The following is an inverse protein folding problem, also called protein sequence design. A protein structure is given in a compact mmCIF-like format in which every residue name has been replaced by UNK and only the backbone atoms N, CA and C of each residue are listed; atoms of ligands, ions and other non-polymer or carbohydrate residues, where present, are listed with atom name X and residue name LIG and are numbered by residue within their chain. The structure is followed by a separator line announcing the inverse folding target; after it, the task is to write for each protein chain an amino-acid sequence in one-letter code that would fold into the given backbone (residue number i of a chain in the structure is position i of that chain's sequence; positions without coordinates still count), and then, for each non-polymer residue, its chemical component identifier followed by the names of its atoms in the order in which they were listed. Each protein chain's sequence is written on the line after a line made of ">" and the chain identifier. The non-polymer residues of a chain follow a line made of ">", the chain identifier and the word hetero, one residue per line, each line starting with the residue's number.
data_IF_675512230627
#
_entry.id   IF_675512230627
#
_cell.length_a   1.000
_cell.length_b   1.000
_cell.length_c   1.000
_cell.angle_alpha   90.00
_cell.angle_beta   90.00
_cell.angle_gamma   90.00
#
_symmetry.space_group_name_H-M   'P 1'
#
loop_
_entity.id
_entity.type
_entity.pdbx_description
1 polymer ?
#
# COMPACT_ATOMS: atom_id res chain seq x y z
N UNK A 1 -1.53 3.39 16.76
CA UNK A 1 -1.33 3.94 15.52
C UNK A 1 -0.52 4.96 15.08
N UNK A 2 0.46 5.19 15.44
CA UNK A 2 1.50 6.45 15.33
C UNK A 2 2.57 6.37 14.10
N UNK A 3 3.14 7.66 13.83
CA UNK A 3 4.10 7.52 13.59
C UNK A 3 5.72 7.73 13.86
N UNK A 4 5.85 6.85 15.40
CA UNK A 4 6.86 6.56 16.26
C UNK A 4 8.08 6.08 16.09
N UNK A 5 7.05 4.40 15.18
CA UNK A 5 8.50 3.88 14.62
C UNK A 5 9.36 4.05 13.46
N UNK A 6 8.36 4.65 12.80
CA UNK A 6 8.42 5.55 11.30
C UNK A 6 9.62 6.35 11.42
N UNK A 7 9.36 7.53 12.22
CA UNK A 7 10.38 8.14 12.64
C UNK A 7 11.76 7.89 13.31
N UNK A 8 11.41 6.64 14.16
CA UNK A 8 12.74 6.19 14.66
C UNK A 8 13.33 4.94 13.76
N UNK A 9 13.07 4.85 12.47
CA UNK A 9 13.53 3.79 11.55
C UNK A 9 14.07 5.30 10.57
N UNK A 10 13.72 6.48 10.48
CA UNK A 10 14.50 7.36 9.46
C UNK A 10 15.06 8.58 10.07
N UNK A 11 16.40 8.18 8.98
CA UNK A 11 17.22 9.69 9.17
C UNK A 11 17.43 10.38 8.40
N UNK A 12 16.20 11.89 8.39
CA UNK A 12 15.29 12.53 7.81
C UNK A 12 16.71 13.76 7.12
N UNK A 13 17.43 13.74 7.37
CA UNK A 13 18.93 14.81 7.28
C UNK A 13 19.62 13.77 6.29
N UNK A 14 19.23 12.67 5.91
CA UNK A 14 19.92 11.76 4.94
C UNK A 14 19.18 11.45 3.71
N UNK A 15 17.71 11.48 3.86
CA UNK A 15 16.94 10.79 2.99
C UNK A 15 15.86 11.92 2.38
N UNK A 16 15.02 12.07 1.44
CA UNK A 16 14.34 13.26 1.26
C UNK A 16 12.76 12.56 1.47
N UNK A 17 12.48 11.49 1.86
CA UNK A 17 11.25 10.58 2.90
C UNK A 17 10.68 12.21 3.75
N UNK A 18 9.23 12.41 3.67
CA UNK A 18 8.58 13.38 4.20
C UNK A 18 8.46 13.17 5.26
N UNK A 19 9.02 13.82 6.66
CA UNK A 19 8.79 13.43 8.01
C UNK A 19 7.31 13.28 8.38
N UNK A 20 6.89 14.01 7.99
CA UNK A 20 5.02 13.80 7.97
C UNK A 20 4.25 13.96 8.94
N UNK A 21 3.00 14.23 9.29
CA UNK A 21 2.25 14.90 10.10
C UNK A 21 1.10 13.80 9.73
N UNK A 22 0.14 13.48 11.27
CA UNK A 22 -1.40 12.86 11.14
C UNK A 22 -2.00 13.71 10.36
N UNK A 23 -2.65 13.40 9.27
CA UNK A 23 -3.81 14.03 8.47
C UNK A 23 -4.87 13.62 7.58
N UNK A 24 -6.16 14.01 7.85
CA UNK A 24 -7.00 12.92 7.43
C UNK A 24 -7.23 13.58 6.16
N UNK A 25 -7.86 13.09 5.90
CA UNK A 25 -8.70 12.98 4.02
C UNK A 25 -10.39 12.91 4.57
N UNK A 26 -10.57 14.81 3.65
CA UNK A 26 -11.79 15.45 4.24
C UNK A 26 -13.18 14.40 3.54
N UNK A 27 -12.81 13.86 2.32
CA UNK A 27 -14.07 13.49 1.62
C UNK A 27 -14.10 11.98 1.41
N UNK A 28 -12.43 11.20 1.18
CA UNK A 28 -12.37 9.94 0.38
C UNK A 28 -11.29 8.98 0.81
N UNK A 29 -11.06 7.98 1.44
CA UNK A 29 -9.63 7.26 1.49
C UNK A 29 -9.41 6.95 0.15
N UNK A 30 -7.69 7.61 0.67
CA UNK A 30 -6.77 6.91 -0.46
C UNK A 30 -6.44 5.74 -0.26
N UNK A 31 -5.31 5.15 -1.64
CA UNK A 31 -4.82 4.22 -1.74
C UNK A 31 -3.57 4.17 -2.18
N UNK A 32 -2.28 3.88 -2.39
CA UNK A 32 -1.04 3.67 -2.54
C UNK A 32 -0.01 2.74 -2.95
N UNK A 33 -0.11 2.12 -4.25
CA UNK A 33 0.95 1.00 -4.11
C UNK A 33 2.29 1.49 -4.94
N UNK A 34 3.52 1.81 -4.08
CA UNK A 34 4.56 1.83 -4.96
C UNK A 34 5.73 0.81 -5.08
N UNK A 35 6.33 1.05 -6.38
CA UNK A 35 7.01 -0.18 -6.56
C UNK A 35 8.34 0.56 -6.04
N UNK A 36 9.06 -0.45 -5.35
CA UNK A 36 10.50 -0.09 -4.84
C UNK A 36 11.51 -1.42 -5.10
N UNK A 37 12.38 -0.52 -5.57
CA UNK A 37 13.79 -1.48 -6.17
C UNK A 37 14.86 -1.24 -4.67
N UNK A 38 14.39 -1.45 -3.82
CA UNK A 38 15.38 -1.85 -2.64
C UNK A 38 16.32 -3.50 -2.71
N UNK A 39 16.45 -3.80 -1.57
CA UNK A 39 18.13 -4.86 -1.77
C UNK A 39 16.80 -6.68 -2.79
N UNK A 40 15.57 -6.31 -2.65
CA UNK A 40 15.12 -7.32 -3.16
C UNK A 40 13.79 -5.77 -3.98
N UNK A 41 13.38 -6.38 -4.95
CA UNK A 41 11.70 -5.64 -5.70
C UNK A 41 10.82 -6.03 -5.07
N UNK A 42 10.17 -4.59 -4.34
CA UNK A 42 8.87 -5.35 -3.88
C UNK A 42 7.80 -3.72 -4.34
N UNK A 43 6.67 -4.46 -3.78
CA UNK A 43 5.70 -3.26 -3.94
C UNK A 43 4.99 -3.14 -2.42
N UNK A 44 5.24 -1.71 -2.00
CA UNK A 44 4.69 -1.68 -0.93
C UNK A 44 2.84 -0.89 -1.34
N UNK A 45 2.19 -1.87 -0.92
CA UNK A 45 0.57 -1.58 -0.54
C UNK A 45 0.20 -0.26 0.51
N UNK A 46 -0.44 0.36 0.13
CA UNK A 46 -0.66 1.41 1.31
C UNK A 46 -2.31 1.90 1.75
N UNK A 47 -2.62 1.97 2.33
CA UNK A 47 -4.18 2.18 2.75
C UNK A 47 -4.58 3.15 3.67
N UNK A 48 -4.90 4.49 3.28
CA UNK A 48 -5.28 5.33 4.29
C UNK A 48 -6.40 5.40 5.66
N UNK A 49 -5.23 5.51 6.52
CA UNK A 49 -6.74 5.19 7.34
C UNK A 49 -6.25 5.53 9.05
N UNK A 50 -6.91 6.58 9.41
CA UNK A 50 -7.15 7.48 10.56
C UNK A 50 -5.89 8.68 10.31
N UNK A 51 -5.74 8.93 9.15
CA UNK A 51 -4.40 9.76 8.81
C UNK A 51 -3.38 9.26 8.29
N UNK A 52 -3.03 8.07 8.45
CA UNK A 52 -1.86 7.47 8.38
C UNK A 52 -2.14 6.49 7.36
N UNK A 53 -0.75 6.00 6.76
CA UNK A 53 -1.25 5.03 5.53
C UNK A 53 -0.39 3.50 6.09
N UNK A 54 -1.76 2.93 6.55
CA UNK A 54 -1.18 1.43 6.80
C UNK A 54 -0.76 0.77 5.73
N UNK A 55 0.39 0.01 5.83
CA UNK A 55 1.34 -0.35 4.74
C UNK A 55 1.59 -1.79 4.88
N UNK A 56 1.96 -2.52 3.69
CA UNK A 56 2.27 -3.73 3.50
C UNK A 56 3.02 -3.99 2.13
N UNK A 57 4.45 -4.77 2.58
CA UNK A 57 5.49 -4.83 1.73
C UNK A 57 4.86 -6.54 0.89
N UNK A 58 4.84 -6.29 -0.33
CA UNK A 58 3.92 -7.60 -1.16
C UNK A 58 5.01 -7.79 -2.23
N UNK A 59 5.99 -9.11 -2.00
CA UNK A 59 7.09 -9.42 -2.71
C UNK A 59 6.36 -9.63 -3.99
N UNK A 60 5.69 -10.18 -4.28
CA UNK A 60 5.35 -10.38 -5.72
C UNK A 60 5.06 -9.66 -6.19
N UNK A 61 4.47 -8.24 -5.83
CA UNK A 61 3.19 -7.70 -6.58
C UNK A 61 1.55 -7.93 -6.33
N UNK A 62 1.00 -6.72 -6.68
CA UNK A 62 -0.88 -7.43 -6.72
C UNK A 62 -0.93 -8.22 -7.89
N UNK A 63 -2.17 -9.11 -7.57
CA UNK A 63 -2.46 -9.00 -8.95
C UNK A 63 -3.82 -9.42 -9.34
N UNK A 64 -4.65 -9.21 -10.32
CA UNK A 64 -6.28 -8.75 -10.78
C UNK A 64 -6.55 -10.41 -10.80
N UNK A 65 -5.89 -11.39 -11.04
CA UNK A 65 -6.22 -12.61 -11.02
C UNK A 65 -6.84 -13.49 -9.65
N UNK A 66 -8.23 -13.69 -9.74
CA UNK A 66 -8.49 -14.04 -8.04
C UNK A 66 -8.11 -15.17 -7.77
N UNK A 67 -7.70 -16.24 -8.50
CA UNK A 67 -6.82 -17.43 -8.20
C UNK A 67 -5.71 -17.62 -8.09
N UNK A 68 -5.10 -16.05 -8.06
CA UNK A 68 -3.65 -15.76 -7.24
C UNK A 68 -3.77 -14.73 -5.73
N UNK A 69 -3.49 -15.63 -4.71
CA UNK A 69 -3.12 -14.91 -3.27
C UNK A 69 -1.69 -14.17 -3.32
N UNK A 70 -1.46 -13.40 -3.15
CA UNK A 70 -0.77 -12.88 -3.15
C UNK A 70 0.04 -12.29 -1.76
N UNK A 71 0.89 -12.67 -0.57
CA UNK A 71 1.70 -12.83 0.28
C UNK A 71 1.65 -10.96 0.54
N UNK A 72 1.28 -10.13 1.82
CA UNK A 72 1.31 -9.09 2.38
C UNK A 72 2.03 -8.82 3.19
N UNK A 73 3.27 -8.35 3.76
CA UNK A 73 4.10 -8.30 4.71
C UNK A 73 3.73 -6.64 5.61
N UNK A 74 2.68 -7.18 6.41
CA UNK A 74 2.39 -6.00 6.92
C UNK A 74 3.96 -5.27 7.84
N UNK A 75 4.27 -3.78 7.59
CA UNK A 75 5.30 -3.01 8.05
C UNK A 75 4.86 -1.63 8.70
N UNK A 76 5.55 -0.75 8.89
CA UNK A 76 5.28 0.71 9.69
C UNK A 76 4.35 1.16 8.90
N UNK A 77 3.41 1.88 10.11
CA UNK A 77 2.84 3.34 9.70
C UNK A 77 3.45 4.10 8.64
N UNK A 78 2.89 4.80 7.71
CA UNK A 78 3.52 6.01 7.32
C UNK A 78 2.63 7.22 6.81
N UNK A 79 3.31 8.40 6.96
CA UNK A 79 2.37 9.49 7.34
C UNK A 79 1.51 10.10 6.04
N UNK A 80 1.07 10.18 5.71
CA UNK A 80 0.05 10.50 4.57
C UNK A 80 0.93 11.09 3.37
N UNK A 81 1.48 12.02 3.41
CA UNK A 81 2.29 12.93 2.29
C UNK A 81 3.02 11.49 1.73
N UNK A 82 4.06 10.65 2.47
CA UNK A 82 4.29 9.60 1.77
C UNK A 82 3.64 9.34 0.61
N UNK A 83 2.23 9.20 0.05
CA UNK A 83 1.71 8.94 -0.84
C UNK A 83 2.13 9.09 -2.42
N UNK A 84 2.60 10.39 -2.28
CA UNK A 84 3.32 10.79 -3.00
C UNK A 84 4.49 11.02 -3.20
N UNK A 85 5.46 10.22 -2.81
CA UNK A 85 6.98 9.81 -2.59
C UNK A 85 7.14 9.24 -3.47
N UNK A 86 8.67 10.20 -4.74
CA UNK A 86 8.80 9.09 -5.37
C UNK A 86 10.80 9.81 -5.45
N UNK A 87 11.16 8.53 -5.86
CA UNK A 87 12.65 9.14 -5.95
C UNK A 87 13.95 7.85 -5.27
N UNK A 88 14.88 8.04 -5.11
CA UNK A 88 15.79 7.16 -4.79
C UNK A 88 16.20 7.25 -2.95
N UNK A 89 16.01 6.21 -2.06
CA UNK A 89 16.44 6.66 -0.49
C UNK A 89 17.94 6.18 -0.69
N UNK A 90 19.11 7.33 -0.34
CA UNK A 90 20.02 6.68 -0.49
C UNK A 90 20.81 5.20 0.20
N UNK A 91 21.67 4.57 0.24
CA UNK A 91 22.17 3.17 0.98
C UNK A 91 22.54 3.43 1.97
N UNK A 92 22.57 2.53 3.10
CA UNK A 92 22.60 3.07 4.61
C UNK A 92 21.40 3.20 5.11
N UNK A 93 20.57 4.17 4.94
CA UNK A 93 18.71 4.14 5.42
C UNK A 93 18.77 2.74 5.38
N UNK A 94 17.11 3.02 6.01
CA UNK A 94 16.39 1.82 6.36
C UNK A 94 15.41 2.14 4.96
N UNK A 95 15.03 0.90 3.58
CA UNK A 95 14.53 0.44 2.54
C UNK A 95 15.67 1.63 1.95
N UNK A 96 16.56 1.37 1.37
CA UNK A 96 17.23 2.46 0.52
C UNK A 96 16.80 1.20 -0.86
N UNK A 97 17.15 2.43 -1.69
CA UNK A 97 16.37 1.45 -3.21
C UNK A 97 15.77 3.00 -3.62
N UNK A 98 15.21 2.54 -4.88
CA UNK A 98 14.49 3.71 -6.00
C UNK A 98 13.12 3.22 -5.79
N UNK A 99 12.26 4.34 -5.73
CA UNK A 99 10.69 4.02 -5.13
C UNK A 99 10.00 5.22 -6.45
N UNK A 100 8.62 4.53 -7.05
CA UNK A 100 7.96 4.80 -7.67
C UNK A 100 6.21 4.78 -7.27
N UNK A 101 5.91 5.77 -7.34
CA UNK A 101 3.95 5.65 -7.34
C UNK A 101 3.45 4.89 -8.56
N UNK A 102 3.85 3.19 -8.41
CA UNK A 102 2.97 2.55 -9.26
C UNK A 102 1.48 2.72 -9.48
N UNK A 103 0.78 3.32 -8.95
CA UNK A 103 -0.74 2.92 -8.52
C UNK A 103 -1.48 3.99 -7.64
N UNK A 104 -2.09 4.18 -7.97
CA UNK A 104 -2.46 5.49 -6.71
C UNK A 104 -4.15 5.78 -7.10
N UNK A 105 -5.18 5.75 -5.89
CA UNK A 105 -6.22 6.36 -6.18
C UNK A 105 -7.13 6.02 -4.82
N UNK A 106 -8.70 5.96 -4.91
CA UNK A 106 -9.32 6.00 -4.12
C UNK A 106 -9.74 4.31 -3.57
N UNK A 107 -10.71 4.52 -2.22
CA UNK A 107 -10.82 2.98 -1.88
C UNK A 107 -12.00 3.17 -1.00
N UNK A 108 -12.91 1.85 -0.87
CA UNK A 108 -14.18 2.51 0.02
C UNK A 108 -14.04 0.74 0.25
N UNK A 109 -15.28 0.95 1.36
CA UNK A 109 -14.88 -0.48 2.37
C UNK A 109 -16.23 -1.12 1.83
N UNK A 110 -16.15 -2.65 1.26
CA UNK A 110 -17.21 -3.56 0.94
C UNK A 110 -18.28 -3.10 2.39
N UNK A 111 -19.69 -2.76 2.12
CA UNK A 111 -20.21 -2.49 3.15
C UNK A 111 -20.74 -4.06 3.95
N UNK A 112 -20.24 -3.87 5.17
CA UNK A 112 -20.70 -5.22 6.25
C UNK A 112 -21.51 -4.69 7.18
N UNK A 113 -21.74 -3.42 7.54
CA UNK A 113 -22.41 -2.88 8.91
C UNK A 113 -22.78 -1.19 8.59
N UNK A 114 -24.11 -0.62 8.16
CA UNK A 114 -24.53 0.45 7.89
C UNK A 114 -24.33 1.24 9.12
N UNK A 115 -24.16 0.47 10.28
CA UNK A 115 -23.98 1.35 11.88
C UNK A 115 -23.08 1.75 12.14
N UNK A 116 -21.83 1.53 11.72
CA UNK A 116 -20.45 1.43 12.40
C UNK A 116 -19.79 2.77 11.45
N UNK A 117 -19.12 3.60 12.09
CA UNK A 117 -18.29 4.50 10.93
C UNK A 117 -16.93 3.79 10.22
N UNK A 118 -16.79 4.16 9.01
CA UNK A 118 -15.60 3.83 8.68
C UNK A 118 -14.43 3.53 9.54
N UNK A 119 -13.86 4.71 10.03
CA UNK A 119 -12.96 4.25 10.62
C UNK A 119 -12.85 3.18 12.00
N UNK A 120 -14.21 2.84 12.26
CA UNK A 120 -14.59 1.96 13.56
C UNK A 120 -14.34 0.77 12.89
N UNK A 121 -14.96 0.71 11.24
CA UNK A 121 -14.97 -0.79 10.35
C UNK A 121 -13.55 -0.91 9.85
N UNK A 122 -13.03 -0.42 9.61
CA UNK A 122 -11.36 -0.32 9.34
C UNK A 122 -10.57 -0.87 10.54
N UNK A 123 -10.96 -0.25 11.73
CA UNK A 123 -10.25 -0.91 12.70
C UNK A 123 -10.28 -2.16 13.27
N UNK A 124 -11.66 -2.77 13.60
CA UNK A 124 -12.52 -3.75 13.66
C UNK A 124 -12.09 -4.65 12.65
N UNK A 125 -11.64 -4.60 11.03
CA UNK A 125 -11.34 -5.55 9.93
C UNK A 125 -9.79 -6.00 10.30
N UNK A 126 -8.94 -4.89 10.85
CA UNK A 126 -7.69 -4.68 10.47
C UNK A 126 -7.19 -5.72 11.97
N UNK A 127 -7.87 -5.71 13.21
CA UNK A 127 -8.20 -6.38 14.42
C UNK A 127 -8.28 -7.61 14.40
N UNK A 128 -9.47 -7.79 13.59
CA UNK A 128 -9.53 -9.35 13.24
C UNK A 128 -9.26 -10.31 12.09
N UNK A 129 -8.17 -9.21 11.79
CA UNK A 129 -7.62 -10.08 10.39
C UNK A 129 -8.26 -9.45 9.08
N UNK A 130 -9.16 -9.46 8.91
CA UNK A 130 -9.81 -9.46 7.46
C UNK A 130 -10.52 -7.84 6.83
N UNK A 131 -10.14 -7.38 6.13
CA UNK A 131 -10.55 -6.25 5.48
C UNK A 131 -11.05 -6.64 3.76
N UNK A 132 -12.73 -5.86 3.81
CA UNK A 132 -12.48 -6.03 1.74
C UNK A 132 -12.95 -4.94 1.53
N UNK A 133 -12.02 -4.35 0.60
CA UNK A 133 -12.32 -2.90 0.00
C UNK A 133 -12.45 -3.14 -1.92
N UNK A 134 -12.95 -2.00 -2.18
CA UNK A 134 -13.10 -1.49 -3.63
C UNK A 134 -11.84 -0.92 -3.86
N UNK A 135 -11.16 -1.15 -4.49
CA UNK A 135 -9.76 -0.35 -5.21
C UNK A 135 -10.42 0.77 -6.90
N UNK A 136 -10.28 1.68 -7.02
CA UNK A 136 -10.74 2.63 -7.95
C UNK A 136 -9.42 3.35 -7.94
N UNK A 137 -8.39 2.71 -8.62
CA UNK A 137 -7.03 3.60 -9.20
C UNK A 137 -6.85 3.24 -10.49
N UNK A 138 -5.44 3.68 -11.12
CA UNK A 138 -5.58 3.79 -12.32
C UNK A 138 -4.98 2.13 -12.83
N UNK A 139 -4.30 1.43 -11.97
CA UNK A 139 -3.94 0.28 -12.66
C UNK A 139 -5.01 -0.94 -11.52
N UNK A 140 -4.99 -0.83 -10.25
CA UNK A 140 -5.70 -1.99 -9.68
C UNK A 140 -7.44 -1.46 -9.75
N UNK A 141 -7.86 -1.83 -10.10
CA UNK A 141 -10.26 -1.88 -9.98
C UNK A 141 -10.56 -2.84 -8.94
N UNK A 142 -11.56 -2.35 -8.60
CA UNK A 142 -12.66 -3.65 -8.20
C UNK A 142 -12.17 -4.10 -6.89
N UNK A 143 -13.10 -5.29 -6.35
CA UNK A 143 -12.82 -5.42 -5.23
C UNK A 143 -11.85 -6.20 -4.78
N UNK A 144 -11.10 -6.38 -3.51
CA UNK A 144 -10.17 -6.88 -2.53
C UNK A 144 -10.29 -7.37 -1.60
N UNK A 145 -9.34 -8.30 -1.15
CA UNK A 145 -9.61 -8.65 0.62
C UNK A 145 -8.05 -8.95 1.00
N UNK A 146 -7.85 -8.34 2.52
CA UNK A 146 -6.73 -8.52 2.90
C UNK A 146 -7.09 -9.51 3.77
N UNK A 147 -7.05 -10.60 4.18
CA UNK A 147 -6.73 -11.68 5.12
C UNK A 147 -5.47 -12.39 5.79
N UNK A 148 -5.50 -11.73 7.31
CA UNK A 148 -4.16 -12.38 8.28
C UNK A 148 -4.30 -14.05 8.22
N UNK A 149 -2.98 -14.55 7.85
CA UNK A 149 -2.77 -15.78 8.26
C UNK A 149 -2.72 -16.09 9.87
N UNK A 150 -3.02 -16.94 10.24
CA UNK A 150 -3.25 -17.18 11.80
C UNK A 150 -1.95 -17.99 12.16
N UNK A 151 -1.40 -18.69 11.01
CA UNK A 151 -0.46 -19.78 11.43
C UNK A 151 0.90 -19.43 11.47
N UNK A 152 0.98 -17.93 10.75
CA UNK A 152 2.03 -17.48 10.97
C UNK A 152 2.75 -16.38 11.46
N UNK A 153 3.68 -15.93 11.52
CA UNK A 153 3.65 -14.89 12.35
C UNK A 153 2.61 -13.17 12.20
N UNK A 154 1.98 -12.40 13.45
CA UNK A 154 0.79 -11.66 13.04
C UNK A 154 1.09 -10.81 11.74
N UNK A 155 2.17 -10.45 11.45
CA UNK A 155 2.56 -9.20 10.32
C UNK A 155 1.93 -10.17 8.74
N UNK A 156 1.89 -11.23 8.75
CA UNK A 156 1.82 -12.12 7.59
C UNK A 156 0.42 -12.47 7.09
N UNK A 157 -0.05 -11.70 6.02
CA UNK A 157 -1.61 -11.36 5.02
C UNK A 157 -1.34 -11.29 4.29
N UNK A 158 -2.56 -12.19 3.43
CA UNK A 158 -2.97 -12.47 1.42
C UNK A 158 -3.41 -11.11 1.15
N UNK A 159 -3.58 -10.75 -0.17
CA UNK A 159 -4.07 -9.81 -0.50
C UNK A 159 -4.32 -10.74 -1.69
N UNK A 160 -5.90 -10.73 -2.16
CA UNK A 160 -6.66 -11.58 -2.68
C UNK A 160 -7.39 -10.72 -3.55
N UNK A 161 -7.59 -10.65 -4.96
CA UNK A 161 -8.27 -10.03 -5.59
C UNK A 161 -9.37 -11.17 -5.87
N UNK A 162 -10.98 -9.98 -5.75
CA UNK A 162 -11.94 -10.84 -5.58
C UNK A 162 -12.44 -11.08 -7.17
N UNK A 163 -13.58 -12.26 -7.83
CA UNK A 163 -14.06 -12.63 -9.23
C UNK A 163 -15.14 -11.36 -9.02
N UNK A 164 -14.79 -10.57 -9.75
CA UNK A 164 -15.71 -9.20 -10.51
C UNK A 164 -15.10 -9.26 -11.94
N UNK A 165 -16.14 -7.97 -12.27
CA UNK A 165 -15.87 -7.33 -13.41
C UNK A 165 -14.30 -7.14 -14.27
N UNK A 166 -13.54 -6.74 -12.98
CA UNK A 166 -12.32 -6.04 -13.31
C UNK A 166 -11.07 -7.38 -13.24
N UNK A 167 -11.70 -8.94 -12.62
CA UNK A 167 -10.83 -9.41 -12.65
C UNK A 167 -10.02 -10.27 -13.65
N UNK A 168 -8.86 -10.03 -14.29
CA UNK A 168 -8.03 -10.78 -15.07
C UNK A 168 -6.91 -11.18 -15.44
N UNK A 169 -6.47 -12.70 -15.85
CA UNK A 169 -5.30 -12.96 -15.71
C UNK A 169 -4.20 -12.36 -16.42
N UNK A 170 -4.22 -11.41 -16.82
CA UNK A 170 -3.12 -10.86 -17.26
C UNK A 170 -2.45 -10.00 -16.07
N UNK A 171 -1.43 -10.29 -16.65
CA UNK A 171 -0.08 -9.67 -15.33
C UNK A 171 -0.23 -8.28 -15.27
N UNK A 172 -1.00 -7.32 -14.72
CA UNK A 172 -0.74 -5.82 -14.20
C UNK A 172 0.49 -5.83 -14.06
N UNK A 173 1.54 -6.05 -13.48
CA UNK A 173 2.78 -5.57 -12.99
C UNK A 173 3.65 -5.26 -14.05
N UNK A 174 3.43 -5.75 -15.33
CA UNK A 174 3.95 -5.45 -16.78
C UNK A 174 3.43 -3.63 -17.26
N UNK A 175 2.52 -3.15 -16.68
CA UNK A 175 2.78 -1.44 -16.28
C UNK A 175 3.57 -0.55 -15.22
N UNK A 176 4.87 -0.97 -16.07
CA UNK A 176 5.87 -0.87 -15.07
C UNK A 176 6.49 0.51 -14.72
N UNK A 177 5.60 1.84 -15.40
CA UNK A 177 5.40 3.14 -14.70
C UNK A 177 5.10 4.00 -13.90
N UNK A 178 5.42 4.81 -13.36
CA UNK A 178 4.92 5.28 -12.40
C UNK A 178 3.42 6.14 -12.97
N UNK A 179 2.64 6.12 -11.96
CA UNK A 179 1.01 6.88 -12.55
C UNK A 179 1.29 8.24 -12.73
N UNK A 180 2.35 8.79 -11.23
CA UNK A 180 2.65 10.74 -11.12
C UNK A 180 3.28 11.04 -12.27
N UNK A 181 4.78 10.16 -12.90
CA UNK A 181 5.65 11.33 -13.51
C UNK A 181 5.75 10.19 -14.44
N UNK A 182 4.99 8.96 -14.72
CA UNK A 182 5.23 8.26 -16.10
C UNK A 182 6.70 7.46 -16.14
N UNK A 183 7.88 7.56 -15.20
CA UNK A 183 8.82 7.13 -15.26
C UNK A 183 9.05 5.55 -14.47
N UNK A 184 10.13 4.98 -15.52
CA UNK A 184 10.09 3.53 -14.62
C UNK A 184 11.05 3.47 -13.37
N UNK A 185 11.80 2.44 -13.25
CA UNK A 185 12.29 2.71 -11.77
C UNK A 185 13.76 3.02 -12.37
N UNK A 186 14.44 2.45 -13.39
CA UNK A 186 15.84 2.86 -14.41
C UNK A 186 15.72 4.35 -14.97
N UNK A 187 14.55 5.02 -15.06
CA UNK A 187 14.59 6.16 -15.02
C UNK A 187 14.88 7.32 -13.98
N UNK A 188 13.91 6.89 -12.59
CA UNK A 188 14.09 8.00 -11.60
C UNK A 188 15.52 7.48 -11.01
N UNK A 189 16.30 6.32 -11.28
CA UNK A 189 17.70 6.34 -10.44
C UNK A 189 18.63 7.32 -11.56
N UNK A 190 18.59 7.61 -12.68
CA UNK A 190 19.27 8.36 -13.14
C UNK A 190 19.62 9.84 -13.35
#
# INVERSE_FOLDING_TARGET
>A
MDLSKYKQKRDFDSTTEPKGEIEKSKDELIFVVQKHAATHLHYDFRLEMDGLLKSWAIPKGPSMNPEEKRLAIMVEDHPIDYKDFEGTIPEGNYGAGTVIVWDTGTYTLVDKQHTETVENQLKSGLQGGHLSFILNGEKLKGEFALVRLKVLKKNAWLLIKKDDQYASETDVLKKNKSVLSNLTLEEMEK
#
